data_IF_288720111071
#
_entry.id   IF_288720111071
#
_cell.length_a   1.000
_cell.length_b   1.000
_cell.length_c   1.000
_cell.angle_alpha   90.00
_cell.angle_beta   90.00
_cell.angle_gamma   90.00
#
_symmetry.space_group_name_H-M   'P 1'
#
loop_
_entity.id
_entity.type
_entity.pdbx_description
1 polymer ?
#
# COMPACT_ATOMS: atom_id res chain seq x y z
N UNK A 1 16.05 -19.10 -6.96
CA UNK A 1 15.44 -18.76 -5.97
C UNK A 1 14.74 -18.88 -5.17
N UNK A 2 13.92 -18.62 -4.35
CA UNK A 2 12.98 -18.93 -3.11
C UNK A 2 11.96 -19.33 -3.58
N UNK A 3 10.98 -18.93 -4.83
CA UNK A 3 10.04 -19.40 -5.39
C UNK A 3 10.39 -20.89 -6.42
N UNK A 4 11.11 -20.66 -6.91
CA UNK A 4 12.19 -22.35 -7.13
C UNK A 4 11.90 -23.17 -6.26
N UNK A 5 12.71 -22.82 -4.93
CA UNK A 5 13.14 -23.83 -4.58
C UNK A 5 11.74 -24.07 -2.79
N UNK A 6 10.77 -23.11 -2.90
CA UNK A 6 9.84 -23.52 -1.94
C UNK A 6 8.35 -23.08 -2.03
N UNK A 7 8.24 -22.61 -3.55
CA UNK A 7 6.99 -22.27 -3.76
C UNK A 7 6.24 -23.15 -4.67
N UNK A 8 7.05 -23.31 -5.85
CA UNK A 8 6.44 -23.62 -6.85
C UNK A 8 5.44 -24.98 -6.86
N UNK A 9 6.08 -26.17 -6.03
CA UNK A 9 5.60 -27.42 -5.98
C UNK A 9 4.40 -27.48 -4.79
N UNK A 10 3.89 -26.05 -4.28
CA UNK A 10 2.37 -25.94 -2.71
C UNK A 10 1.60 -25.36 -3.93
N UNK A 11 0.37 -25.94 -3.75
CA UNK A 11 -0.64 -25.35 -4.48
C UNK A 11 -1.10 -24.39 -4.06
N UNK A 12 -1.22 -24.37 -2.55
CA UNK A 12 -1.70 -23.10 -2.00
C UNK A 12 -0.94 -21.40 -2.32
N UNK A 13 0.34 -22.08 -2.28
CA UNK A 13 1.47 -20.87 -2.69
C UNK A 13 1.31 -20.49 -4.16
N UNK A 14 1.03 -21.27 -4.98
CA UNK A 14 0.57 -20.88 -6.43
C UNK A 14 -0.65 -19.90 -6.49
N UNK A 15 -1.57 -20.74 -6.13
CA UNK A 15 -2.73 -19.72 -6.18
C UNK A 15 -2.81 -18.69 -5.04
N UNK A 16 -2.19 -18.31 -4.07
CA UNK A 16 -1.32 -17.25 -3.66
C UNK A 16 -1.32 -15.75 -5.01
N UNK A 17 -0.26 -16.78 -5.33
CA UNK A 17 0.80 -15.50 -6.11
C UNK A 17 0.22 -15.56 -7.51
N UNK A 18 -0.67 -16.32 -7.91
CA UNK A 18 -1.86 -15.66 -8.93
C UNK A 18 -2.57 -15.11 -8.70
N UNK A 19 -3.24 -14.90 -7.07
CA UNK A 19 -4.08 -13.86 -6.68
C UNK A 19 -3.27 -12.44 -6.76
N UNK A 20 -2.14 -12.41 -6.08
CA UNK A 20 -1.03 -11.13 -6.32
C UNK A 20 -1.14 -11.02 -7.76
N UNK A 21 -0.46 -11.28 -8.89
CA UNK A 21 -0.46 -11.12 -10.10
C UNK A 21 -1.88 -10.68 -10.55
N UNK A 22 -3.15 -11.23 -10.65
CA UNK A 22 -4.06 -10.85 -10.55
C UNK A 22 -4.54 -9.32 -10.08
N UNK A 23 -3.89 -8.98 -8.91
CA UNK A 23 -3.72 -7.58 -7.85
C UNK A 23 -3.01 -6.78 -8.86
N UNK A 24 -1.75 -7.22 -9.39
CA UNK A 24 -0.96 -6.58 -10.27
C UNK A 24 -1.39 -6.07 -11.20
N UNK A 25 -1.55 -6.89 -11.66
CA UNK A 25 -2.81 -6.43 -13.41
C UNK A 25 -3.83 -5.64 -13.26
N UNK A 26 -4.61 -5.36 -11.65
CA UNK A 26 -5.72 -4.74 -12.23
C UNK A 26 -5.24 -3.43 -11.57
N UNK A 27 -4.12 -3.47 -10.54
CA UNK A 27 -3.51 -2.09 -10.53
C UNK A 27 -2.83 -1.24 -12.00
N UNK A 28 -1.99 -2.33 -12.67
CA UNK A 28 -2.23 -1.54 -13.61
C UNK A 28 -2.51 -0.96 -14.45
N UNK A 29 -3.99 -1.32 -14.62
CA UNK A 29 -4.83 -0.92 -15.80
C UNK A 29 -5.76 -0.19 -15.07
N UNK A 30 -6.17 0.38 -13.73
CA UNK A 30 -6.30 1.25 -13.33
C UNK A 30 -5.43 2.17 -13.18
N UNK A 31 -3.65 2.35 -13.36
CA UNK A 31 -3.15 3.26 -13.56
C UNK A 31 -3.03 3.97 -14.91
N UNK A 32 -3.34 2.83 -16.04
CA UNK A 32 -3.76 3.34 -17.32
C UNK A 32 -4.80 3.90 -17.65
N UNK A 33 -6.04 3.90 -17.18
CA UNK A 33 -6.79 4.94 -17.11
C UNK A 33 -6.79 5.95 -16.46
N UNK A 34 -5.92 6.21 -15.43
CA UNK A 34 -5.58 7.30 -14.45
C UNK A 34 -4.91 8.23 -15.39
N UNK A 35 -3.99 7.58 -16.27
CA UNK A 35 -2.96 8.66 -17.23
C UNK A 35 -3.84 8.96 -18.48
N UNK A 36 -4.48 8.27 -18.80
CA UNK A 36 -5.93 8.74 -19.96
C UNK A 36 -6.60 9.39 -19.20
N UNK A 37 -7.06 9.59 -18.08
CA UNK A 37 -7.75 10.95 -17.90
C UNK A 37 -7.01 11.99 -17.91
N UNK A 38 -6.27 11.68 -17.24
CA UNK A 38 -4.99 13.12 -17.20
C UNK A 38 -4.99 14.04 -18.48
N UNK A 39 -4.93 13.11 -19.53
CA UNK A 39 -4.37 13.39 -20.88
C UNK A 39 -5.85 13.98 -21.05
N UNK A 40 -7.38 13.66 -21.07
CA UNK A 40 -8.24 14.30 -21.06
C UNK A 40 -8.64 15.44 -20.37
N UNK A 41 -7.81 15.73 -19.44
CA UNK A 41 -8.19 16.88 -19.01
C UNK A 41 -9.19 16.53 -17.50
N UNK A 42 -10.08 15.50 -16.78
CA UNK A 42 -10.74 15.55 -16.24
C UNK A 42 -10.09 14.09 -15.39
N UNK A 43 -9.07 14.49 -14.50
CA UNK A 43 -8.72 13.51 -13.07
C UNK A 43 -9.90 12.81 -12.51
N UNK A 44 -10.22 11.81 -12.25
CA UNK A 44 -11.44 10.69 -11.66
C UNK A 44 -10.69 10.55 -10.11
N UNK A 45 -11.10 9.35 -9.76
CA UNK A 45 -11.04 8.83 -8.05
C UNK A 45 -9.64 8.01 -8.52
N UNK A 46 -9.51 7.86 -9.97
CA UNK A 46 -8.08 6.56 -10.27
C UNK A 46 -6.78 6.93 -9.25
N UNK A 47 -6.75 8.16 -8.70
CA UNK A 47 -5.42 8.36 -7.76
C UNK A 47 -5.80 7.71 -6.63
N UNK A 48 -6.93 7.67 -5.46
CA UNK A 48 -7.22 7.28 -4.91
C UNK A 48 -7.32 6.07 -4.63
N UNK A 49 -8.16 5.33 -5.78
CA UNK A 49 -8.30 4.14 -5.72
C UNK A 49 -7.19 3.68 -5.74
N UNK A 50 -5.74 3.58 -6.79
CA UNK A 50 -4.32 3.56 -7.19
C UNK A 50 -3.51 3.74 -5.76
N UNK A 51 -3.66 4.28 -4.89
CA UNK A 51 -3.23 4.65 -3.67
C UNK A 51 -3.43 3.64 -2.84
N UNK A 52 -4.73 3.38 -2.63
CA UNK A 52 -5.24 2.19 -1.84
C UNK A 52 -4.80 1.03 -1.88
N UNK A 53 -5.02 0.55 -3.42
CA UNK A 53 -4.48 -0.40 -4.05
C UNK A 53 -2.96 -0.95 -4.19
N UNK A 54 -2.41 -0.16 -4.16
CA UNK A 54 -0.60 -0.28 -4.15
C UNK A 54 -0.56 -0.48 -2.45
N UNK A 55 -0.39 0.35 -1.93
CA UNK A 55 -0.93 0.19 -0.50
C UNK A 55 -0.96 -1.04 0.18
N UNK A 56 -1.85 -1.34 -0.37
CA UNK A 56 -2.80 -2.96 0.36
C UNK A 56 -1.54 -4.69 -0.26
N UNK A 57 -1.46 -3.73 -1.59
CA UNK A 57 -0.63 -4.95 -2.28
C UNK A 57 1.16 -5.48 -1.92
N UNK A 58 1.53 -4.20 -1.96
CA UNK A 58 2.40 -3.61 -1.54
C UNK A 58 2.87 -4.77 -0.15
N UNK A 59 2.02 -4.08 0.97
CA UNK A 59 1.88 -5.33 1.80
C UNK A 59 2.11 -6.63 2.15
N UNK A 60 0.84 -6.92 0.93
CA UNK A 60 0.21 -8.04 0.85
C UNK A 60 1.87 -9.69 -0.27
N UNK A 61 2.21 -8.58 -0.68
CA UNK A 61 3.52 -8.55 -2.06
C UNK A 61 4.82 -9.14 -1.11
N UNK A 62 4.94 -8.36 -0.33
CA UNK A 62 6.20 -8.43 0.88
C UNK A 62 6.04 -9.42 1.35
N UNK A 63 4.66 -9.19 1.98
CA UNK A 63 4.90 -10.73 2.95
C UNK A 63 4.87 -12.01 2.55
N UNK A 64 4.11 -12.45 1.54
CA UNK A 64 3.90 -13.56 0.47
C UNK A 64 5.90 -14.13 0.09
N UNK A 65 6.62 -12.87 -0.68
CA UNK A 65 7.97 -12.78 -0.77
C UNK A 65 8.93 -13.36 0.81
N UNK A 66 8.35 -12.53 1.86
CA UNK A 66 9.49 -13.52 2.92
C UNK A 66 9.12 -14.80 3.66
N UNK A 67 7.64 -14.88 3.11
CA UNK A 67 6.81 -15.95 3.68
C UNK A 67 7.95 -17.37 2.93
N UNK A 68 7.91 -16.94 1.27
CA UNK A 68 8.91 -18.49 0.93
C UNK A 68 10.43 -18.62 1.38
N UNK A 69 10.80 -17.54 1.87
CA UNK A 69 11.94 -17.86 2.41
C UNK A 69 12.13 -18.26 4.04
N UNK A 70 10.83 -18.46 4.73
CA UNK A 70 10.68 -19.75 5.76
C UNK A 70 11.20 -19.10 7.19
N UNK A 71 11.96 -20.31 7.88
CA UNK A 71 12.15 -19.39 9.11
C UNK A 71 12.90 -18.36 8.98
N UNK A 72 14.24 -18.36 7.59
CA UNK A 72 15.04 -17.66 7.71
C UNK A 72 14.44 -16.11 7.24
N UNK A 73 12.82 -15.84 6.82
CA UNK A 73 12.33 -14.76 6.83
C UNK A 73 12.51 -14.12 8.15
N UNK A 74 12.52 -14.52 9.42
CA UNK A 74 12.72 -13.97 10.81
C UNK A 74 13.79 -13.54 11.32
N UNK A 75 14.77 -13.67 10.06
CA UNK A 75 16.28 -13.23 10.81
C UNK A 75 16.47 -11.41 9.93
N UNK A 76 17.27 -11.06 10.50
CA UNK A 76 17.32 -9.23 9.84
C UNK A 76 18.92 -9.86 9.30
N UNK A 77 19.20 -9.68 7.85
CA UNK A 77 20.62 -9.90 7.35
C UNK A 77 21.20 -8.47 7.64
N UNK A 78 20.59 -7.69 7.78
CA UNK A 78 21.51 -6.22 7.77
C UNK A 78 22.38 -6.26 9.09
N UNK A 79 22.20 -6.79 10.49
CA UNK A 79 22.92 -7.11 11.49
C UNK A 79 21.98 -5.97 12.15
N UNK A 80 22.37 -5.45 13.40
CA UNK A 80 21.40 -4.74 14.36
C UNK A 80 21.99 -3.42 14.72
N UNK A 81 23.28 -2.83 14.18
CA UNK A 81 23.86 -2.07 14.55
C UNK A 81 23.50 -0.70 13.73
N UNK A 82 23.16 0.15 13.85
CA UNK A 82 22.39 1.24 13.22
C UNK A 82 23.55 2.22 12.29
N UNK A 83 23.57 1.72 11.19
CA UNK A 83 24.40 2.66 10.21
C UNK A 83 23.30 3.96 9.92
N UNK A 84 24.27 4.83 10.65
CA UNK A 84 23.62 5.94 10.65
C UNK A 84 24.01 7.01 9.05
N UNK A 85 24.57 6.66 8.56
CA UNK A 85 26.17 6.97 6.99
C UNK A 85 24.74 6.20 5.74
N UNK A 86 23.56 5.55 5.88
CA UNK A 86 23.26 4.96 4.84
C UNK A 86 22.16 5.64 4.67
N UNK A 87 21.38 5.89 3.47
CA UNK A 87 20.65 6.69 3.35
C UNK A 87 19.37 5.83 4.12
N UNK A 88 18.05 7.24 4.27
CA UNK A 88 17.12 6.84 5.03
C UNK A 88 16.25 5.93 4.16
N UNK A 89 15.96 5.53 2.65
CA UNK A 89 15.47 5.08 1.40
C UNK A 89 16.21 4.42 1.12
N UNK A 90 17.61 3.72 1.32
CA UNK A 90 18.47 2.82 0.71
C UNK A 90 17.73 1.02 1.42
N UNK A 91 17.07 0.96 0.85
CA UNK A 91 16.74 -0.65 1.70
C UNK A 91 17.59 -2.01 0.66
N UNK A 92 18.21 -2.78 1.20
CA UNK A 92 18.68 -3.82 0.39
C UNK A 92 17.88 -5.12 0.58
N UNK A 93 17.41 -5.51 1.70
CA UNK A 93 17.24 -6.85 2.22
C UNK A 93 15.20 -6.74 2.04
N UNK A 94 15.31 -8.25 1.36
CA UNK A 94 13.56 -8.13 2.11
C UNK A 94 12.77 -8.26 2.86
N UNK A 95 13.43 -7.97 3.88
CA UNK A 95 12.75 -7.92 5.46
C UNK A 95 12.56 -6.53 5.32
N UNK A 96 13.74 -5.63 4.92
CA UNK A 96 13.40 -4.40 5.02
C UNK A 96 12.81 -3.76 4.22
N UNK A 97 12.42 -3.81 3.32
CA UNK A 97 11.22 -3.73 2.70
C UNK A 97 9.54 -4.75 3.26
N UNK A 98 9.93 -5.51 3.67
CA UNK A 98 8.46 -5.49 4.41
C UNK A 98 8.17 -4.97 5.55
N UNK A 99 9.02 -4.62 6.12
CA UNK A 99 8.92 -3.58 6.91
C UNK A 99 8.70 -2.08 6.49
N UNK A 100 9.33 -1.12 5.56
CA UNK A 100 9.41 -0.17 5.00
C UNK A 100 7.77 -0.11 4.37
N UNK A 101 7.19 -1.22 3.56
CA UNK A 101 5.66 -1.33 2.98
C UNK A 101 4.80 -0.83 4.00
N UNK A 102 4.72 -0.86 5.34
CA UNK A 102 3.71 -0.61 6.18
C UNK A 102 3.60 1.15 6.30
N UNK A 103 4.12 1.54 5.74
CA UNK A 103 4.31 3.32 5.85
C UNK A 103 3.34 3.40 4.41
N UNK A 104 3.48 2.67 3.68
CA UNK A 104 2.37 3.00 2.50
C UNK A 104 1.02 3.07 2.70
N UNK A 105 0.44 2.64 3.62
CA UNK A 105 -0.88 2.79 4.43
C UNK A 105 -1.12 3.96 5.42
N UNK A 106 -0.08 4.69 5.44
CA UNK A 106 0.09 5.97 6.08
C UNK A 106 0.71 7.20 5.00
N UNK A 107 2.09 7.05 4.32
CA UNK A 107 1.79 8.23 3.45
C UNK A 107 1.33 9.05 2.35
N UNK A 108 1.50 9.80 2.10
CA UNK A 108 0.44 10.29 0.83
C UNK A 108 -1.10 10.14 1.36
N UNK A 109 -1.42 10.37 2.93
CA UNK A 109 -2.59 10.03 3.09
C UNK A 109 -3.21 8.88 3.39
N UNK A 110 -3.64 8.17 4.68
CA UNK A 110 -3.55 7.36 4.94
C UNK A 110 -4.71 6.36 4.35
N UNK A 111 -4.94 5.24 4.73
CA UNK A 111 -6.05 4.18 3.85
C UNK A 111 -7.10 4.61 4.52
N UNK A 112 -7.42 5.09 5.32
CA UNK A 112 -9.37 5.58 5.91
C UNK A 112 -9.32 7.01 5.73
N UNK A 113 -8.53 7.93 5.07
CA UNK A 113 -8.94 8.78 4.64
C UNK A 113 -9.24 9.29 3.11
N UNK A 114 -8.56 8.34 2.48
CA UNK A 114 -8.41 7.58 0.80
C UNK A 114 -10.11 6.78 0.43
N UNK A 115 -10.24 6.04 1.39
CA UNK A 115 -11.41 5.72 1.42
C UNK A 115 -12.61 6.64 1.64
N UNK A 116 -12.27 7.39 2.62
CA UNK A 116 -13.27 8.57 3.13
C UNK A 116 -13.54 9.00 1.75
N UNK A 117 -12.78 9.80 1.15
CA UNK A 117 -12.71 10.11 -0.42
C UNK A 117 -13.66 9.81 -1.12
N UNK A 118 -13.40 8.08 -1.54
CA UNK A 118 -13.60 7.56 -1.99
C UNK A 118 -15.68 7.40 -2.02
N UNK A 119 -15.56 7.13 -0.23
CA UNK A 119 -17.16 7.18 -0.06
C UNK A 119 -17.71 8.40 -0.89
N UNK A 120 -17.77 9.30 -0.08
CA UNK A 120 -18.16 10.68 -0.58
C UNK A 120 -18.19 11.23 -2.05
N UNK A 121 -16.85 11.20 -2.60
CA UNK A 121 -17.01 11.79 -3.94
C UNK A 121 -17.27 11.02 -4.70
N UNK A 122 -16.88 9.59 -4.82
CA UNK A 122 -17.46 8.70 -6.16
C UNK A 122 -18.74 7.90 -5.74
N UNK A 123 -19.04 7.36 -4.18
CA UNK A 123 -19.99 6.44 -3.92
C UNK A 123 -21.44 7.46 -3.48
N UNK A 124 -20.93 9.21 -3.29
CA UNK A 124 -21.85 9.91 -2.89
C UNK A 124 -22.31 9.55 -1.71
N UNK A 125 -21.79 8.93 -0.78
CA UNK A 125 -21.88 8.25 0.81
C UNK A 125 -22.25 10.16 1.55
N UNK A 126 -22.90 9.72 2.60
CA UNK A 126 -22.30 11.16 3.48
C UNK A 126 -21.19 11.47 4.20
N UNK A 127 -20.71 12.49 4.04
CA UNK A 127 -19.49 12.34 5.22
C UNK A 127 -20.00 12.56 6.78
N UNK A 128 -18.88 12.60 7.36
CA UNK A 128 -18.81 12.84 8.74
C UNK A 128 -19.43 14.23 8.98
N UNK A 129 -19.65 14.26 10.49
CA UNK A 129 -20.24 15.30 11.05
C UNK A 129 -19.13 16.21 11.26
N UNK A 130 -18.73 17.13 10.72
CA UNK A 130 -18.41 17.67 10.74
C UNK A 130 -18.48 19.44 11.43
N UNK A 131 -18.27 19.42 12.69
CA UNK A 131 -18.94 20.44 14.19
C UNK A 131 -17.59 21.58 13.87
N UNK A 132 -16.74 21.54 12.76
CA UNK A 132 -15.26 22.58 13.19
C UNK A 132 -15.21 23.19 11.81
N UNK A 133 -16.18 23.28 10.62
CA UNK A 133 -16.26 23.36 9.17
C UNK A 133 -16.60 24.91 9.00
N UNK A 134 -17.14 25.59 9.62
CA UNK A 134 -17.76 27.29 9.84
C UNK A 134 -16.78 27.58 10.81
N UNK A 135 -16.50 27.01 11.94
CA UNK A 135 -16.03 28.29 13.06
C UNK A 135 -14.28 27.82 13.12
N UNK A 136 -13.68 29.16 13.71
CA UNK A 136 -12.30 29.41 13.74
C UNK A 136 -11.69 28.88 14.62
N UNK A 137 -10.68 28.09 14.86
CA UNK A 137 -10.14 27.58 15.24
C UNK A 137 -10.49 27.08 16.77
N UNK A 138 -10.21 28.59 17.35
CA UNK A 138 -9.83 28.66 18.86
C UNK A 138 -11.44 28.56 19.39
N UNK A 139 -12.69 28.41 18.58
CA UNK A 139 -14.16 28.42 18.91
C UNK A 139 -14.54 26.82 18.54
N UNK A 140 -13.51 25.79 18.06
CA UNK A 140 -14.05 24.69 17.96
C UNK A 140 -14.34 23.77 19.56
N UNK A 141 -15.48 23.24 19.48
CA UNK A 141 -15.44 22.18 20.91
C UNK A 141 -14.08 21.22 20.77
N UNK A 142 -13.77 21.32 21.99
CA UNK A 142 -12.67 20.16 22.53
C UNK A 142 -13.09 19.30 22.97
N UNK A 143 -13.21 17.82 22.80
CA UNK A 143 -13.51 17.18 23.82
C UNK A 143 -12.60 16.36 24.40
#
# INVERSE_FOLDING_TARGET
>A
GAWTDQGHDDPARRDEMMRLWVRSEVLRLNNLRAEEARTTGTPGPEGSIGKVLSAEFNKDAFAFALGLTGMDGTLFDGGYELDRTRPILDYETLAEYFLRVRANSIEGGTTEVMRNILGERVLGLPGDIRVDKDLAWKDVPRS
#
